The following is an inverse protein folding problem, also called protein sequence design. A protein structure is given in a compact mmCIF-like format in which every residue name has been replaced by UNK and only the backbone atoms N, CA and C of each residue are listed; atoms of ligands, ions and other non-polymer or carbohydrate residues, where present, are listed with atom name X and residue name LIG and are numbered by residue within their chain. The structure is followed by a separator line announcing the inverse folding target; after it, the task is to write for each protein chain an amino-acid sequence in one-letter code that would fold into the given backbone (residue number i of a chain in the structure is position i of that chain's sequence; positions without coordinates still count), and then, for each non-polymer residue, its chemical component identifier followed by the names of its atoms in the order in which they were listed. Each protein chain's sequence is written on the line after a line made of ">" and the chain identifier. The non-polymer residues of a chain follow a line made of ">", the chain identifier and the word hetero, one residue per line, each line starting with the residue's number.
data_IF_535958670868
#
_entry.id   IF_535958670868
#
_cell.length_a   1.000
_cell.length_b   1.000
_cell.length_c   1.000
_cell.angle_alpha   90.00
_cell.angle_beta   90.00
_cell.angle_gamma   90.00
#
_symmetry.space_group_name_H-M   'P 1'
#
loop_
_entity.id
_entity.type
_entity.pdbx_description
1 polymer ?
#
# COMPACT_ATOMS: atom_id res chain seq x y z
N UNK A 1 -22.24 -22.25 -12.42
CA UNK A 1 -22.61 -21.67 -13.22
C UNK A 1 -23.89 -21.96 -14.26
N UNK A 2 -25.19 -21.61 -14.03
CA UNK A 2 -26.11 -22.00 -14.34
C UNK A 2 -26.16 -21.02 -16.06
N UNK A 3 -25.70 -21.90 -16.97
CA UNK A 3 -25.71 -21.69 -18.03
C UNK A 3 -26.63 -20.67 -18.98
N UNK A 4 -27.86 -21.70 -18.53
CA UNK A 4 -28.93 -21.03 -19.13
C UNK A 4 -29.95 -19.69 -18.36
N UNK A 5 -29.11 -19.54 -17.27
CA UNK A 5 -29.85 -18.28 -16.61
C UNK A 5 -29.79 -16.82 -17.39
N UNK A 6 -30.72 -16.54 -17.57
CA UNK A 6 -31.01 -14.70 -17.89
C UNK A 6 -29.77 -13.69 -17.48
N UNK A 7 -29.15 -14.14 -16.82
CA UNK A 7 -28.56 -13.11 -16.19
C UNK A 7 -26.96 -13.55 -16.91
N UNK A 8 -26.69 -14.83 -17.03
CA UNK A 8 -25.52 -15.11 -18.02
C UNK A 8 -25.51 -14.51 -19.31
N UNK A 9 -26.72 -14.80 -20.19
CA UNK A 9 -27.68 -14.39 -20.90
C UNK A 9 -27.39 -12.31 -21.48
N UNK A 10 -27.78 -11.73 -20.34
CA UNK A 10 -27.95 -10.14 -19.96
C UNK A 10 -26.13 -9.81 -19.98
N UNK A 11 -25.44 -10.23 -19.33
CA UNK A 11 -23.73 -10.36 -19.09
C UNK A 11 -23.11 -10.60 -20.41
N UNK A 12 -23.31 -11.56 -21.33
CA UNK A 12 -22.73 -11.73 -22.28
C UNK A 12 -23.09 -10.35 -23.83
N UNK A 13 -24.53 -9.72 -23.60
CA UNK A 13 -25.10 -8.65 -24.00
C UNK A 13 -24.00 -7.70 -24.16
N UNK A 14 -23.95 -7.45 -22.40
CA UNK A 14 -22.78 -6.58 -21.88
C UNK A 14 -21.66 -6.71 -22.66
N UNK A 15 -20.84 -7.77 -22.28
CA UNK A 15 -19.26 -8.01 -23.25
C UNK A 15 -19.14 -7.74 -24.14
N UNK A 16 -20.50 -8.22 -25.52
CA UNK A 16 -20.34 -7.32 -26.53
C UNK A 16 -21.06 -6.00 -26.68
N UNK A 17 -21.36 -5.04 -25.97
CA UNK A 17 -21.28 -3.96 -25.79
C UNK A 17 -20.34 -3.05 -25.48
N UNK A 18 -19.29 -3.95 -25.16
CA UNK A 18 -17.81 -3.53 -23.94
C UNK A 18 -17.93 -2.84 -23.16
N UNK A 19 -19.23 -3.17 -22.60
CA UNK A 19 -19.77 -2.29 -21.14
C UNK A 19 -19.48 -3.41 -19.90
N UNK A 20 -19.17 -4.42 -20.11
CA UNK A 20 -18.52 -5.43 -18.49
C UNK A 20 -18.06 -4.65 -17.29
N UNK A 21 -18.40 -4.46 -16.59
CA UNK A 21 -17.52 -4.22 -15.35
C UNK A 21 -16.59 -4.95 -15.21
N UNK A 22 -15.90 -4.42 -14.21
CA UNK A 22 -14.33 -5.43 -13.63
C UNK A 22 -15.16 -6.58 -12.61
N UNK A 23 -14.52 -7.78 -12.90
CA UNK A 23 -14.27 -8.87 -12.15
C UNK A 23 -13.86 -8.61 -11.03
N UNK A 24 -14.42 -8.55 -9.48
CA UNK A 24 -13.89 -8.37 -8.26
C UNK A 24 -13.01 -9.79 -7.41
N UNK A 25 -11.67 -9.29 -7.27
CA UNK A 25 -10.24 -10.56 -6.79
C UNK A 25 -10.06 -10.33 -5.68
N UNK A 26 -9.93 -10.98 -5.25
CA UNK A 26 -8.89 -10.80 -3.60
C UNK A 26 -7.62 -11.62 -3.68
N UNK A 27 -6.68 -11.65 -3.69
CA UNK A 27 -5.35 -12.36 -3.32
C UNK A 27 -5.24 -13.06 -2.22
N UNK A 28 -5.21 -14.61 -2.06
CA UNK A 28 -5.19 -15.04 -0.71
C UNK A 28 -3.61 -15.89 -0.89
N UNK A 29 -2.71 -15.05 -0.25
CA UNK A 29 -1.37 -15.64 0.03
C UNK A 29 -1.16 -17.25 0.41
N UNK A 30 -1.95 -17.64 1.67
CA UNK A 30 -2.03 -19.02 1.50
C UNK A 30 -2.04 -19.93 0.54
N UNK A 31 -3.00 -19.71 -0.09
CA UNK A 31 -3.49 -20.51 -1.57
C UNK A 31 -2.35 -20.09 -2.66
N UNK A 32 -1.47 -18.98 -3.10
CA UNK A 32 -0.76 -18.12 -3.75
C UNK A 32 -1.92 -18.03 -5.26
N UNK A 33 -2.99 -17.75 -5.05
CA UNK A 33 -4.19 -17.34 -5.78
C UNK A 33 -5.34 -16.33 -5.44
N UNK A 34 -5.67 -16.10 -6.60
CA UNK A 34 -6.41 -15.34 -6.87
C UNK A 34 -8.55 -15.81 -6.49
N UNK A 35 -8.74 -15.34 -5.41
CA UNK A 35 -10.16 -15.49 -5.56
C UNK A 35 -11.12 -14.86 -5.84
N UNK A 36 -12.17 -15.28 -6.77
CA UNK A 36 -13.11 -14.42 -7.17
C UNK A 36 -14.56 -14.00 -6.14
N UNK A 37 -14.50 -12.59 -5.68
CA UNK A 37 -15.62 -12.47 -5.00
C UNK A 37 -16.77 -12.16 -5.12
N UNK A 38 -16.54 -11.24 -6.53
CA UNK A 38 -17.72 -10.87 -7.80
C UNK A 38 -17.17 -11.10 -9.02
N UNK A 39 -18.42 -11.39 -9.64
CA UNK A 39 -18.15 -11.14 -10.96
C UNK A 39 -18.00 -12.68 -12.08
N UNK A 40 -18.81 -13.89 -11.16
CA UNK A 40 -18.54 -15.18 -11.88
C UNK A 40 -19.44 -15.03 -13.54
N UNK A 41 -20.34 -14.87 -13.36
CA UNK A 41 -21.29 -14.54 -14.93
C UNK A 41 -20.58 -13.78 -15.45
N UNK A 42 -20.05 -12.41 -15.10
CA UNK A 42 -19.44 -11.44 -15.93
C UNK A 42 -18.12 -12.34 -16.22
N UNK A 43 -17.28 -13.03 -15.91
CA UNK A 43 -15.69 -13.57 -16.32
C UNK A 43 -16.66 -14.75 -16.98
N UNK A 44 -17.80 -15.60 -16.95
CA UNK A 44 -18.29 -16.56 -17.76
C UNK A 44 -18.52 -15.62 -19.52
N UNK A 45 -19.48 -14.92 -18.75
CA UNK A 45 -19.49 -13.88 -20.51
C UNK A 45 -18.87 -13.81 -21.11
N UNK A 46 -17.61 -13.26 -20.48
CA UNK A 46 -16.29 -12.92 -21.53
C UNK A 46 -15.47 -13.79 -21.60
N UNK A 47 -15.80 -15.08 -21.37
CA UNK A 47 -15.29 -16.59 -21.80
C UNK A 47 -15.67 -16.93 -23.26
N UNK A 48 -16.94 -16.39 -22.92
CA UNK A 48 -18.08 -17.19 -24.11
C UNK A 48 -18.12 -15.98 -25.41
N UNK A 49 -18.10 -14.89 -25.19
CA UNK A 49 -17.39 -14.12 -25.88
C UNK A 49 -16.33 -14.40 -26.26
N UNK A 50 -15.12 -14.88 -25.68
CA UNK A 50 -13.71 -14.38 -26.26
C UNK A 50 -13.62 -13.15 -25.97
N UNK A 51 -13.92 -12.34 -25.30
CA UNK A 51 -13.01 -11.08 -24.85
C UNK A 51 -12.32 -11.40 -23.81
N UNK A 52 -11.47 -10.04 -23.46
CA UNK A 52 -10.17 -9.91 -21.97
C UNK A 52 -11.10 -9.76 -20.97
N UNK A 53 -11.05 -10.01 -19.58
CA UNK A 53 -11.96 -9.67 -18.97
C UNK A 53 -11.07 -8.91 -18.21
N UNK A 54 -11.68 -7.15 -17.46
CA UNK A 54 -11.02 -6.69 -16.78
C UNK A 54 -10.89 -6.96 -15.49
N UNK A 55 -10.41 -6.82 -14.61
CA UNK A 55 -10.63 -7.15 -13.01
C UNK A 55 -9.71 -5.89 -12.15
N UNK A 56 -10.79 -5.96 -10.94
CA UNK A 56 -10.01 -5.03 -10.50
C UNK A 56 -9.86 -6.07 -8.84
N UNK A 57 -8.46 -5.96 -8.24
CA UNK A 57 -7.66 -6.45 -7.26
C UNK A 57 -8.13 -5.80 -5.64
N UNK A 58 -8.13 -6.49 -4.69
CA UNK A 58 -8.51 -6.02 -3.53
C UNK A 58 -7.16 -6.12 -3.00
N UNK A 59 -6.57 -5.12 -2.25
CA UNK A 59 -5.42 -5.15 -1.59
C UNK A 59 -5.55 -4.92 -0.07
N UNK A 60 -5.55 -5.38 0.32
CA UNK A 60 -5.67 -5.61 2.10
C UNK A 60 -4.55 -4.02 2.62
N UNK A 61 -4.81 -3.28 3.02
CA UNK A 61 -3.65 -1.97 3.58
C UNK A 61 -2.80 -2.62 4.60
N UNK A 62 -1.56 -2.14 4.53
CA UNK A 62 -0.43 -2.55 5.62
C UNK A 62 -1.11 -1.61 6.85
N UNK A 63 -1.31 -1.38 8.04
CA UNK A 63 -1.24 -0.66 8.87
C UNK A 63 -0.06 -0.56 9.11
N UNK A 64 0.81 0.79 8.94
CA UNK A 64 1.75 1.14 9.51
C UNK A 64 1.73 1.86 10.73
N UNK A 65 2.66 1.90 11.62
CA UNK A 65 2.53 2.90 13.21
C UNK A 65 3.36 3.79 12.88
N UNK A 66 2.76 5.15 12.67
CA UNK A 66 4.09 5.79 12.68
C UNK A 66 4.39 6.44 14.06
N UNK A 67 5.84 6.66 15.18
CA UNK A 67 5.80 7.15 15.78
C UNK A 67 6.69 8.71 15.77
N UNK A 68 5.66 9.87 16.27
CA UNK A 68 6.62 11.07 15.87
C UNK A 68 7.57 11.03 17.13
N UNK A 69 8.93 11.32 16.46
CA UNK A 69 9.79 11.66 17.26
C UNK A 69 9.91 12.60 18.35
N UNK A 70 9.94 12.10 19.27
CA UNK A 70 9.48 13.22 20.64
C UNK A 70 10.70 14.17 20.82
N UNK A 71 11.69 14.31 20.25
CA UNK A 71 12.44 15.02 20.54
C UNK A 71 12.23 16.20 19.52
N UNK A 72 11.72 16.40 18.21
CA UNK A 72 11.10 17.09 17.71
C UNK A 72 9.47 17.58 18.02
N UNK A 73 8.74 16.85 18.56
CA UNK A 73 7.74 17.16 19.28
C UNK A 73 8.05 18.09 20.34
N UNK A 74 9.18 18.19 20.92
CA UNK A 74 9.75 18.55 22.05
C UNK A 74 9.99 20.57 21.42
N UNK A 75 10.94 20.10 19.99
CA UNK A 75 10.93 21.58 19.38
C UNK A 75 9.91 22.59 18.87
N UNK A 76 8.76 21.31 18.54
CA UNK A 76 7.62 21.88 17.86
C UNK A 76 7.26 23.05 19.01
N UNK A 77 6.74 22.11 20.31
CA UNK A 77 5.74 22.79 21.57
C UNK A 77 6.77 24.26 22.17
N UNK A 78 8.42 24.03 21.92
CA UNK A 78 8.79 25.36 22.82
C UNK A 78 8.58 26.16 21.68
N UNK A 79 8.84 25.84 20.29
CA UNK A 79 8.15 26.96 19.40
C UNK A 79 6.82 27.53 19.24
N UNK A 80 5.88 27.12 19.80
CA UNK A 80 4.85 27.20 19.89
C UNK A 80 4.63 28.20 20.76
N UNK A 81 5.39 27.43 22.47
CA UNK A 81 4.92 28.59 23.44
C UNK A 81 5.66 29.83 23.33
N UNK A 82 6.69 30.37 22.09
CA UNK A 82 7.07 31.34 22.25
C UNK A 82 6.02 32.36 21.48
N UNK A 83 5.41 31.67 20.42
CA UNK A 83 4.34 32.09 19.57
C UNK A 83 2.98 32.63 20.16
N UNK A 84 2.39 31.61 21.21
CA UNK A 84 1.63 32.09 22.05
C UNK A 84 1.98 33.40 23.11
N UNK A 85 3.05 33.39 23.50
CA UNK A 85 3.36 34.41 24.44
C UNK A 85 3.65 35.52 23.53
N UNK A 86 4.13 35.61 22.25
CA UNK A 86 4.16 37.08 21.46
C UNK A 86 2.50 37.13 20.74
N UNK A 87 1.94 36.43 21.14
CA UNK A 87 0.09 37.09 20.97
C UNK A 87 -0.16 36.81 19.16
N UNK A 88 1.04 36.13 18.44
CA UNK A 88 1.20 36.03 17.29
C UNK A 88 0.44 34.57 16.63
N UNK A 89 -0.78 34.44 16.86
CA UNK A 89 -1.43 32.94 16.68
C UNK A 89 -2.64 33.22 15.43
N UNK A 90 -2.33 32.25 13.90
CA UNK A 90 -3.20 31.77 13.41
C UNK A 90 -3.24 30.59 13.81
N UNK A 91 -4.85 30.43 14.12
CA UNK A 91 -5.62 29.18 14.61
C UNK A 91 -5.61 28.06 13.65
N UNK A 92 -5.71 28.70 12.83
CA UNK A 92 -5.70 27.55 11.76
C UNK A 92 -4.18 26.53 11.18
N UNK A 93 -3.08 27.27 11.33
CA UNK A 93 -1.39 27.23 10.89
C UNK A 93 -1.12 26.15 12.69
N UNK A 94 -1.48 26.82 13.51
CA UNK A 94 -1.47 26.59 14.80
C UNK A 94 -1.82 24.75 15.01
N UNK A 95 -3.59 24.79 14.77
CA UNK A 95 -4.23 23.24 15.04
C UNK A 95 -3.58 22.40 13.50
N UNK A 96 -2.47 22.90 12.34
CA UNK A 96 -2.28 22.01 11.19
C UNK A 96 -1.28 21.50 11.81
N UNK A 97 -0.32 22.08 12.45
CA UNK A 97 1.07 21.79 12.95
C UNK A 97 1.28 20.79 14.33
N UNK A 98 0.39 21.04 15.08
CA UNK A 98 -0.24 20.44 16.18
C UNK A 98 -0.83 19.29 15.54
N UNK A 99 -1.97 18.53 14.53
CA UNK A 99 -1.88 17.56 13.95
C UNK A 99 -0.69 16.96 13.09
N UNK A 100 0.30 17.75 12.55
CA UNK A 100 1.39 17.14 11.71
C UNK A 100 2.21 16.59 12.56
N UNK A 101 2.49 16.81 13.85
CA UNK A 101 3.33 17.16 15.21
C UNK A 101 2.93 15.74 16.05
N UNK A 102 1.64 15.49 16.28
CA UNK A 102 1.30 14.83 17.15
C UNK A 102 0.05 14.03 16.62
N UNK A 103 0.01 13.95 15.33
CA UNK A 103 -1.14 12.48 14.91
C UNK A 103 -0.32 11.22 14.92
N UNK A 104 -0.34 10.34 15.35
CA UNK A 104 0.13 9.03 15.73
C UNK A 104 -0.68 7.94 14.86
N UNK A 105 -1.82 8.11 14.35
CA UNK A 105 -2.53 7.28 13.59
C UNK A 105 -2.00 6.04 12.56
N UNK A 106 -2.42 5.12 12.61
CA UNK A 106 -1.43 4.21 11.61
C UNK A 106 -2.02 4.82 10.02
N UNK A 107 -0.98 4.91 9.69
CA UNK A 107 -1.00 5.12 8.16
C UNK A 107 -1.16 3.89 7.51
N UNK A 108 -2.56 3.57 6.40
CA UNK A 108 -2.13 2.78 5.26
C UNK A 108 -1.92 2.73 4.32
N UNK A 109 -0.65 1.56 4.80
CA UNK A 109 0.19 2.12 3.45
C UNK A 109 -0.35 0.65 2.56
N UNK A 110 -0.12 0.75 0.91
CA UNK A 110 -0.69 0.08 0.28
C UNK A 110 1.11 -1.01 -0.49
N UNK A 111 1.06 -1.64 0.49
CA UNK A 111 2.44 -2.62 -0.13
C UNK A 111 2.44 -3.53 -1.37
N UNK A 112 2.46 -3.52 -2.17
CA UNK A 112 2.40 -4.42 -3.46
C UNK A 112 3.75 -5.89 -2.73
N UNK A 113 3.37 -6.87 -2.57
CA UNK A 113 4.15 -7.98 -2.37
C UNK A 113 4.84 -8.23 -3.46
N UNK A 114 5.23 -7.91 -4.05
CA UNK A 114 6.25 -8.09 -5.58
C UNK A 114 7.73 -9.24 -5.14
N UNK A 115 7.73 -10.62 -5.38
CA UNK A 115 8.64 -11.25 -4.81
C UNK A 115 9.56 -10.18 -6.07
N UNK A 116 10.59 -9.55 -5.68
CA UNK A 116 11.57 -9.46 -6.79
C UNK A 116 12.20 -10.68 -7.04
N UNK A 117 12.42 -10.97 -8.21
CA UNK A 117 13.43 -11.90 -8.86
C UNK A 117 14.71 -11.93 -9.04
N UNK A 118 15.27 -11.93 -7.29
CA UNK A 118 16.32 -11.85 -7.15
C UNK A 118 17.40 -13.34 -7.36
N UNK A 119 18.05 -13.65 -8.48
CA UNK A 119 19.20 -14.76 -8.21
C UNK A 119 19.23 -15.34 -7.56
N UNK A 120 19.96 -14.57 -6.40
CA UNK A 120 20.24 -15.80 -5.02
C UNK A 120 20.58 -14.03 -3.75
N UNK A 121 20.79 -14.78 -2.66
CA UNK A 121 20.80 -14.02 -1.52
C UNK A 121 22.11 -13.15 -1.70
N UNK A 122 23.30 -13.67 -2.17
CA UNK A 122 24.65 -12.76 -2.35
C UNK A 122 24.42 -12.05 -3.69
N UNK A 123 23.77 -12.12 -4.73
CA UNK A 123 23.16 -11.39 -5.37
C UNK A 123 22.45 -9.93 -5.00
N UNK A 124 21.59 -10.11 -3.94
CA UNK A 124 20.53 -9.14 -3.33
C UNK A 124 21.39 -8.44 -2.55
N UNK A 125 22.39 -9.46 -1.74
CA UNK A 125 23.55 -8.40 -0.77
C UNK A 125 24.86 -7.39 -1.01
N UNK A 126 25.07 -8.16 -2.69
CA UNK A 126 26.05 -7.11 -3.28
C UNK A 126 25.26 -5.87 -3.71
N UNK A 127 24.14 -5.86 -4.73
CA UNK A 127 23.52 -4.98 -4.96
C UNK A 127 22.89 -4.11 -3.76
N UNK A 128 22.59 -4.03 -3.06
CA UNK A 128 22.23 -3.33 -1.77
C UNK A 128 23.67 -2.90 -1.33
N UNK A 129 24.50 -3.14 -0.72
CA UNK A 129 25.71 -2.73 -0.01
C UNK A 129 26.31 -1.74 -1.64
N UNK A 130 25.93 -2.34 -2.83
CA UNK A 130 26.95 -1.27 -3.61
C UNK A 130 26.25 0.16 -3.61
N UNK A 131 24.72 -0.16 -3.69
CA UNK A 131 23.91 1.38 -3.89
C UNK A 131 24.09 1.86 -2.57
N UNK A 132 23.98 1.65 -1.50
CA UNK A 132 24.34 2.36 -0.15
C UNK A 132 25.76 3.04 -0.07
N UNK A 133 26.65 2.17 -0.45
CA UNK A 133 28.06 2.59 -0.87
C UNK A 133 28.51 4.24 -1.68
N UNK A 134 27.70 3.86 -2.79
CA UNK A 134 27.43 4.99 -4.08
C UNK A 134 26.51 6.53 -3.22
N UNK A 135 25.80 5.96 -2.40
CA UNK A 135 25.00 6.81 -1.49
C UNK A 135 25.45 7.73 -0.99
N UNK A 136 26.86 6.73 -0.36
CA UNK A 136 27.34 7.56 1.05
C UNK A 136 27.05 6.88 2.38
N UNK A 137 25.81 5.95 2.42
CA UNK A 137 24.97 6.06 3.30
C UNK A 137 24.69 4.44 4.39
N UNK A 138 26.01 4.26 4.73
CA UNK A 138 26.35 2.95 4.98
C UNK A 138 26.02 2.58 6.73
N UNK A 139 25.06 3.56 7.74
CA UNK A 139 25.03 3.52 8.83
C UNK A 139 24.19 2.19 9.55
N UNK A 140 23.24 1.90 8.12
CA UNK A 140 21.88 0.85 8.53
C UNK A 140 22.16 -0.31 7.76
N UNK A 141 23.29 -0.12 6.83
CA UNK A 141 24.13 -1.83 5.76
C UNK A 141 23.83 -2.98 7.05
N UNK A 142 24.22 -3.15 7.78
CA UNK A 142 23.83 -4.01 8.30
C UNK A 142 22.47 -4.71 9.10
N UNK A 143 21.71 -3.92 9.30
CA UNK A 143 20.72 -3.93 9.91
C UNK A 143 19.57 -4.48 8.52
N UNK A 144 19.91 -3.65 7.50
CA UNK A 144 19.13 -3.84 6.09
C UNK A 144 19.78 -5.18 6.00
N UNK A 145 21.12 -6.02 5.85
CA UNK A 145 21.32 -7.43 5.48
C UNK A 145 20.61 -8.39 6.46
N UNK A 146 20.65 -8.18 7.86
CA UNK A 146 19.89 -8.76 8.98
C UNK A 146 18.63 -8.86 8.77
N UNK A 147 17.85 -7.80 8.04
CA UNK A 147 16.83 -7.70 7.71
C UNK A 147 15.53 -7.15 8.92
N UNK A 148 16.51 -6.91 10.03
CA UNK A 148 16.29 -6.56 10.97
C UNK A 148 15.52 -4.76 10.85
N UNK A 149 14.26 -4.81 11.64
CA UNK A 149 13.82 -3.27 11.59
C UNK A 149 14.96 -2.45 12.22
N UNK A 150 14.74 -0.95 12.09
CA UNK A 150 15.95 -0.39 12.75
C UNK A 150 15.44 0.01 14.08
N UNK A 151 16.40 0.01 14.59
CA UNK A 151 16.00 0.28 16.49
C UNK A 151 14.73 1.17 16.72
N UNK A 152 14.43 2.36 15.90
CA UNK A 152 13.70 3.26 15.97
C UNK A 152 11.80 2.56 15.34
N UNK A 153 11.90 1.11 15.05
CA UNK A 153 10.84 0.33 14.45
C UNK A 153 10.46 -0.78 15.37
N UNK A 154 11.22 -1.15 16.14
CA UNK A 154 11.19 -1.92 17.29
C UNK A 154 10.35 -1.38 18.21
#
# INVERSE_FOLDING_TARGET
>A
MDPHSGRLKWWRKKAREGSLPPILLWYVTGLSCYLILDGHYRLQAAIDENLPPEFLVLSSPRLYRYRPNPQEQQKVLGALQVQIQRKKLDTGRFNQLLISTFDDRPYHGFGSQSWAGIASEQAWIDQVSGILKERGDLSDLEEILEREAPEEYR
#
